data_IF_606490423613
#
_entry.id   IF_606490423613
#
_cell.length_a   1.000
_cell.length_b   1.000
_cell.length_c   1.000
_cell.angle_alpha   90.00
_cell.angle_beta   90.00
_cell.angle_gamma   90.00
#
_symmetry.space_group_name_H-M   'P 1'
#
loop_
_entity.id
_entity.type
_entity.pdbx_description
1 polymer ?
#
# COMPACT_ATOMS: atom_id res chain seq x y z
N UNK A 1 22.19 -17.61 -4.88
CA UNK A 1 21.11 -17.83 -5.39
C UNK A 1 20.50 -17.49 -4.00
N UNK A 2 19.77 -16.11 -3.86
CA UNK A 2 18.86 -15.66 -2.72
C UNK A 2 17.84 -16.10 -3.04
N UNK A 3 17.47 -17.03 -1.96
CA UNK A 3 15.99 -17.65 -1.84
C UNK A 3 14.69 -16.19 -1.72
N UNK A 4 14.39 -16.46 -2.68
CA UNK A 4 13.04 -15.34 -3.09
C UNK A 4 11.77 -16.07 -2.12
N UNK A 5 12.38 -15.47 -0.39
CA UNK A 5 11.01 -15.51 0.19
C UNK A 5 9.61 -14.93 -0.60
N UNK A 6 8.94 -15.21 -0.73
CA UNK A 6 7.83 -14.56 -1.18
C UNK A 6 7.09 -13.55 -0.27
N UNK A 7 7.50 -12.86 -0.40
CA UNK A 7 6.97 -11.50 0.30
C UNK A 7 5.84 -11.26 -0.30
N UNK A 8 5.15 -10.56 0.79
CA UNK A 8 3.38 -10.34 -0.03
C UNK A 8 3.70 -8.74 -0.21
N UNK A 9 4.18 -8.12 0.10
CA UNK A 9 4.63 -6.73 -0.31
C UNK A 9 6.02 -6.23 -0.10
N UNK A 10 6.71 -6.58 -1.72
CA UNK A 10 7.61 -6.00 -1.93
C UNK A 10 8.29 -5.11 -1.51
N UNK A 11 9.39 -4.43 -1.31
CA UNK A 11 9.75 -3.02 -0.53
C UNK A 11 10.14 -2.57 -2.58
N UNK A 12 9.48 -1.16 -2.52
CA UNK A 12 9.67 -0.40 -4.22
C UNK A 12 11.35 -0.22 -4.57
N UNK A 13 11.90 -0.72 -5.65
CA UNK A 13 13.02 -0.37 -6.16
C UNK A 13 13.38 0.78 -6.04
N UNK A 14 12.17 1.91 -6.05
CA UNK A 14 12.58 3.59 -6.16
C UNK A 14 12.46 4.09 -5.50
N UNK A 15 12.33 4.87 -4.44
CA UNK A 15 11.70 5.46 -3.32
C UNK A 15 11.77 4.93 -2.06
N UNK A 16 10.55 5.03 -1.20
CA UNK A 16 10.19 4.70 -0.22
C UNK A 16 8.61 4.59 -0.39
N UNK A 17 8.80 2.97 0.69
CA UNK A 17 7.59 2.32 0.74
C UNK A 17 7.30 1.14 0.05
N UNK A 18 5.92 0.44 0.62
CA UNK A 18 5.87 -1.21 -0.56
C UNK A 18 5.31 -0.81 -1.72
N UNK A 19 5.53 -1.80 -2.49
CA UNK A 19 4.51 -2.29 -3.46
C UNK A 19 3.58 -2.61 -3.91
N UNK A 20 3.23 -3.04 -5.13
CA UNK A 20 1.90 -3.80 -5.02
C UNK A 20 1.37 -5.05 -4.47
N UNK A 21 1.07 -5.57 -4.28
CA UNK A 21 0.75 -7.16 -3.44
C UNK A 21 1.40 -7.59 -4.46
N UNK A 22 1.94 -8.63 -3.84
CA UNK A 22 2.30 -9.64 -5.26
C UNK A 22 2.37 -10.97 -5.06
N UNK A 23 1.35 -11.46 -3.68
CA UNK A 23 0.54 -12.33 -3.40
C UNK A 23 -1.08 -11.77 -3.30
N UNK A 24 -1.92 -13.31 -3.83
CA UNK A 24 -3.54 -12.41 -3.63
C UNK A 24 -3.90 -12.45 -2.08
N UNK A 25 -3.39 -13.15 -1.28
CA UNK A 25 -3.50 -12.49 0.36
C UNK A 25 -3.22 -11.10 0.53
N UNK A 26 -2.28 -10.15 0.16
CA UNK A 26 -2.42 -9.27 -0.18
C UNK A 26 -3.50 -8.27 -0.96
N UNK A 27 -4.17 -8.99 -2.06
CA UNK A 27 -4.79 -8.37 -2.67
C UNK A 27 -6.22 -8.53 -2.14
N UNK A 28 -6.62 -9.46 -1.33
CA UNK A 28 -7.48 -9.81 -0.29
C UNK A 28 -7.92 -8.54 0.69
N UNK A 29 -6.49 -8.79 1.32
CA UNK A 29 -6.39 -7.86 2.46
C UNK A 29 -7.03 -5.95 2.25
N UNK A 30 -6.82 -5.98 0.98
CA UNK A 30 -6.34 -4.24 0.14
C UNK A 30 -7.89 -4.71 -0.39
N UNK A 31 -8.68 -5.26 -0.73
CA UNK A 31 -10.02 -5.22 -1.23
C UNK A 31 -11.03 -5.53 -0.20
N UNK A 32 -10.62 -6.13 0.98
CA UNK A 32 -11.40 -6.08 1.89
C UNK A 32 -11.53 -5.06 2.62
N UNK A 33 -9.92 -3.63 2.72
CA UNK A 33 -10.03 -2.73 3.46
C UNK A 33 -10.65 -1.65 2.64
N UNK A 34 -11.18 -1.64 1.15
CA UNK A 34 -11.87 -0.61 0.32
C UNK A 34 -12.89 -1.04 0.56
N UNK A 35 -13.60 -2.19 0.54
CA UNK A 35 -14.88 -2.90 1.44
C UNK A 35 -15.81 -2.00 2.45
N UNK A 36 -14.79 -2.36 3.35
CA UNK A 36 -14.64 -1.66 4.54
C UNK A 36 -15.43 -0.38 4.60
N UNK A 37 -14.04 0.54 4.26
CA UNK A 37 -14.06 1.77 4.16
C UNK A 37 -15.42 2.60 3.14
N UNK A 38 -15.78 1.54 1.98
CA UNK A 38 -17.24 1.83 1.27
C UNK A 38 -18.22 1.56 2.47
N UNK A 39 -18.18 0.64 2.90
CA UNK A 39 -19.72 0.15 3.90
C UNK A 39 -19.50 1.34 4.75
N UNK A 40 -18.55 1.57 5.50
CA UNK A 40 -18.77 2.52 6.50
C UNK A 40 -19.34 3.80 6.00
N UNK A 41 -18.47 4.37 4.92
CA UNK A 41 -19.09 5.79 4.43
C UNK A 41 -20.23 5.89 3.61
N UNK A 42 -21.29 4.60 3.72
CA UNK A 42 -22.29 4.54 2.89
C UNK A 42 -23.75 4.27 3.92
N UNK A 43 -23.18 3.60 5.10
CA UNK A 43 -23.61 3.38 6.46
C UNK A 43 -23.72 4.90 7.64
N UNK A 44 -22.56 5.19 7.63
CA UNK A 44 -22.46 6.34 8.24
C UNK A 44 -22.36 8.04 8.19
N UNK A 45 -23.80 8.70 8.14
CA UNK A 45 -23.54 9.88 7.03
C UNK A 45 -22.32 10.66 8.31
N UNK A 46 -21.24 11.07 7.64
CA UNK A 46 -20.15 11.73 8.11
C UNK A 46 -20.47 13.07 8.40
N UNK A 47 -21.49 13.47 7.75
CA UNK A 47 -22.32 14.73 8.32
C UNK A 47 -22.61 14.66 10.28
N UNK A 48 -23.32 13.90 10.47
CA UNK A 48 -23.71 13.49 11.77
C UNK A 48 -22.87 12.75 12.63
N UNK A 49 -21.95 12.08 12.24
CA UNK A 49 -21.34 11.31 13.33
C UNK A 49 -20.33 10.99 12.72
N UNK A 50 -19.23 12.37 12.63
CA UNK A 50 -17.67 12.10 11.94
C UNK A 50 -16.66 11.56 12.81
N UNK A 51 -16.74 11.67 14.25
CA UNK A 51 -15.66 10.76 15.26
C UNK A 51 -16.01 9.43 14.94
N UNK A 52 -17.28 8.99 14.79
CA UNK A 52 -17.82 7.48 14.61
C UNK A 52 -16.99 6.67 13.05
N UNK A 53 -17.02 8.09 11.66
CA UNK A 53 -16.75 7.55 10.85
C UNK A 53 -15.27 7.68 10.84
N UNK A 54 -14.54 8.53 11.39
CA UNK A 54 -12.83 8.84 11.64
C UNK A 54 -12.10 7.64 11.78
N UNK A 55 -12.93 6.70 13.12
CA UNK A 55 -12.33 6.39 14.47
C UNK A 55 -11.90 4.51 13.71
N UNK A 56 -13.57 4.34 13.20
CA UNK A 56 -13.60 2.86 11.81
C UNK A 56 -12.62 3.24 10.73
N UNK A 57 -12.47 4.10 9.94
CA UNK A 57 -11.57 4.50 9.25
C UNK A 57 -10.38 4.32 9.49
N UNK A 58 -9.53 5.24 10.89
CA UNK A 58 -8.46 5.35 11.20
C UNK A 58 -7.61 4.00 11.57
N UNK A 59 -8.73 3.20 12.08
CA UNK A 59 -8.52 1.43 12.86
C UNK A 59 -8.05 0.78 11.63
N UNK A 60 -9.00 0.91 10.97
CA UNK A 60 -8.93 -0.54 9.07
C UNK A 60 -8.16 0.25 8.99
N UNK A 61 -7.23 1.81 8.67
CA UNK A 61 -5.88 2.11 8.14
C UNK A 61 -5.01 1.40 8.89
N UNK A 62 -4.94 1.41 10.34
CA UNK A 62 -3.74 0.89 11.18
C UNK A 62 -3.85 -0.60 11.08
N UNK A 63 -4.82 -1.10 10.91
CA UNK A 63 -4.67 -2.40 10.40
C UNK A 63 -4.21 -3.04 9.69
N UNK A 64 -4.70 -2.17 8.74
CA UNK A 64 -4.00 -2.45 7.41
C UNK A 64 -2.12 -2.22 7.19
N UNK A 65 -1.86 -0.81 7.99
CA UNK A 65 -0.55 -0.45 8.13
C UNK A 65 0.49 -1.89 8.75
N UNK A 66 -0.55 -2.57 9.89
CA UNK A 66 0.19 -3.25 10.71
C UNK A 66 0.53 -4.84 9.76
N UNK A 67 -0.74 -4.95 8.50
CA UNK A 67 -0.60 -6.25 7.76
C UNK A 67 0.89 -5.82 6.61
N UNK A 68 0.89 -4.27 6.73
CA UNK A 68 2.12 -4.06 5.61
C UNK A 68 3.27 -4.51 5.96
N UNK A 69 3.48 -3.69 7.55
CA UNK A 69 4.74 -3.95 8.59
C UNK A 69 5.12 -5.66 8.73
N UNK A 70 3.78 -6.26 9.23
CA UNK A 70 4.17 -7.66 9.10
C UNK A 70 4.91 -8.91 8.35
N UNK A 71 3.99 -8.54 7.28
CA UNK A 71 4.05 -9.04 5.77
C UNK A 71 4.75 -8.59 4.77
N UNK A 72 4.52 -7.01 5.15
CA UNK A 72 5.95 -6.82 3.41
C UNK A 72 7.49 -6.73 4.04
N UNK A 73 8.13 -6.50 3.29
CA UNK A 73 9.45 -6.25 3.60
C UNK A 73 9.89 -5.25 4.02
N UNK A 74 11.02 -5.14 4.90
CA UNK A 74 11.39 -3.24 5.57
C UNK A 74 11.53 -2.08 4.07
N UNK A 75 10.87 -1.68 4.61
CA UNK A 75 11.04 -0.49 3.44
C UNK A 75 12.15 -0.11 3.16
N UNK A 76 13.11 -0.21 1.87
CA UNK A 76 13.95 0.45 1.44
C UNK A 76 14.02 1.54 1.13
N UNK A 77 15.13 2.76 1.01
CA UNK A 77 15.02 3.89 0.81
C UNK A 77 16.50 4.06 -0.21
N UNK A 78 15.92 3.66 -1.66
CA UNK A 78 16.85 3.72 -2.45
C UNK A 78 16.41 4.71 -3.82
N UNK A 79 17.07 5.37 -3.73
CA UNK A 79 16.53 6.37 -5.07
C UNK A 79 17.24 6.05 -6.00
N UNK A 80 17.18 5.56 -7.29
CA UNK A 80 18.13 5.39 -8.52
C UNK A 80 17.77 6.79 -9.04
N UNK A 81 19.30 6.95 -9.68
CA UNK A 81 19.27 8.05 -10.12
C UNK A 81 18.58 8.26 -11.31
N UNK A 82 17.35 9.33 -12.22
CA UNK A 82 16.94 9.61 -13.10
C UNK A 82 17.85 9.17 -14.44
N UNK A 83 17.82 8.21 -15.31
CA UNK A 83 18.81 8.25 -16.46
C UNK A 83 17.92 9.51 -16.83
N UNK A 84 18.71 9.92 -17.62
CA UNK A 84 18.08 11.02 -18.92
C UNK A 84 18.22 10.19 -19.70
N UNK A 85 17.79 9.49 -20.46
CA UNK A 85 17.66 9.20 -21.58
C UNK A 85 17.72 10.40 -22.81
N UNK A 86 19.17 10.76 -23.47
CA UNK A 86 19.52 11.74 -23.81
C UNK A 86 19.05 10.87 -25.42
N UNK A 87 18.06 12.06 -25.85
CA UNK A 87 17.70 12.03 -27.30
C UNK A 87 18.28 11.86 -28.45
N UNK A 88 18.78 10.27 -28.68
CA UNK A 88 19.93 10.36 -29.92
C UNK A 88 19.18 10.45 -31.05
N UNK A 89 18.22 11.05 -31.20
CA UNK A 89 17.09 11.34 -32.30
C UNK A 89 17.19 12.60 -33.33
N UNK A 90 18.78 13.11 -33.28
CA UNK A 90 19.10 13.80 -33.79
C UNK A 90 20.31 14.14 -34.56
N UNK A 91 20.01 12.72 -35.45
CA UNK A 91 21.12 12.75 -36.98
C UNK A 91 20.48 12.74 -38.35
#
# INVERSE_FOLDING_TARGET
MTDKKTVWFPAKENGWGWGKPNTWQGWLVLVLYIATVAVVSLTVDPKVELLKWAVIVSVSTLVLLLVYLWKGDAPNWKWKPIEKDKRKWYK
#
